data_IF_358850132962
#
_entry.id   IF_358850132962
#
_cell.length_a   1.000
_cell.length_b   1.000
_cell.length_c   1.000
_cell.angle_alpha   90.00
_cell.angle_beta   90.00
_cell.angle_gamma   90.00
#
_symmetry.space_group_name_H-M   'P 1'
#
loop_
_entity.id
_entity.type
_entity.pdbx_description
1 polymer ?
#
# COMPACT_ATOMS: atom_id res chain seq x y z
N UNK A 1 -19.41 -11.05 14.39
CA UNK A 1 -19.19 -10.80 13.92
C UNK A 1 -19.07 -11.11 12.86
N UNK A 2 -18.69 -11.02 12.32
CA UNK A 2 -18.36 -10.92 11.52
C UNK A 2 -17.41 -10.35 10.87
N UNK A 3 -17.19 -10.03 11.26
CA UNK A 3 -16.45 -9.20 10.98
C UNK A 3 -15.54 -9.94 10.36
N UNK A 4 -15.05 -11.20 9.95
CA UNK A 4 -14.11 -11.26 10.03
C UNK A 4 -14.26 -11.09 8.48
N UNK A 5 -14.99 -11.04 8.26
CA UNK A 5 -14.77 -10.45 7.06
C UNK A 5 -13.82 -10.35 6.64
N UNK A 6 -13.02 -10.40 6.89
CA UNK A 6 -12.31 -9.65 7.29
C UNK A 6 -11.00 -9.62 6.39
N UNK A 7 -11.33 -9.98 5.61
CA UNK A 7 -10.68 -9.85 4.40
C UNK A 7 -10.39 -8.97 3.81
N UNK A 8 -11.71 -8.79 3.33
CA UNK A 8 -11.60 -7.07 3.53
C UNK A 8 -12.17 -7.23 4.81
N UNK A 9 -11.60 -6.52 5.78
CA UNK A 9 -12.50 -6.35 6.50
C UNK A 9 -13.73 -5.10 6.33
N UNK A 10 -13.57 -4.23 5.70
CA UNK A 10 -14.20 -3.41 5.38
C UNK A 10 -15.15 -3.68 4.77
N UNK A 11 -15.54 -4.92 4.60
CA UNK A 11 -16.09 -5.14 3.71
C UNK A 11 -17.62 -5.17 4.88
N UNK A 12 -17.65 -5.20 5.73
CA UNK A 12 -18.37 -5.24 7.18
C UNK A 12 -18.74 -3.89 7.26
N UNK A 13 -17.55 -3.02 7.30
CA UNK A 13 -18.37 -1.66 7.30
C UNK A 13 -19.10 -0.85 6.35
N UNK A 14 -19.04 -1.32 5.01
CA UNK A 14 -19.59 -0.88 3.84
C UNK A 14 -21.24 -0.41 4.45
N UNK A 15 -21.54 -1.85 4.95
CA UNK A 15 -23.02 -1.65 5.31
C UNK A 15 -23.39 -0.36 6.53
N UNK A 16 -22.80 -0.23 6.86
CA UNK A 16 -22.96 0.68 8.55
C UNK A 16 -22.10 1.95 7.60
N UNK A 17 -21.14 1.98 6.75
CA UNK A 17 -21.00 3.55 6.02
C UNK A 17 -21.70 3.97 5.17
N UNK A 18 -22.31 2.80 4.65
CA UNK A 18 -22.99 2.79 3.11
C UNK A 18 -21.94 3.86 2.06
N UNK A 19 -21.93 3.49 1.58
CA UNK A 19 -21.53 4.05 0.44
C UNK A 19 -20.06 4.31 0.71
N UNK A 20 -19.48 3.64 1.91
CA UNK A 20 -17.70 3.66 1.89
C UNK A 20 -17.55 2.73 1.19
N UNK A 21 -17.13 3.47 0.00
CA UNK A 21 -16.10 2.73 -1.33
C UNK A 21 -14.95 2.04 -0.36
N UNK A 22 -14.89 0.36 -0.22
CA UNK A 22 -14.30 -0.66 0.63
C UNK A 22 -13.07 -1.08 -1.04
N UNK A 23 -11.90 -0.83 -0.54
CA UNK A 23 -11.02 -1.17 -1.47
C UNK A 23 -9.79 -1.87 -1.33
N UNK A 24 -9.90 -2.99 -1.85
CA UNK A 24 -8.64 -4.29 -1.54
C UNK A 24 -7.41 -3.51 -1.97
N UNK A 25 -6.91 -3.10 -1.52
CA UNK A 25 -5.33 -2.18 -1.92
C UNK A 25 -4.74 -3.57 -2.38
N UNK A 26 -4.08 -3.85 -3.39
CA UNK A 26 -3.20 -5.11 -3.57
C UNK A 26 -1.94 -4.71 -3.89
N UNK A 27 -1.61 -2.85 -3.50
CA UNK A 27 -0.71 -2.04 -3.74
C UNK A 27 -0.30 -1.60 -2.85
N UNK A 28 0.91 -1.17 -2.25
CA UNK A 28 1.65 -0.61 -1.03
C UNK A 28 1.81 0.71 -1.91
N UNK A 29 1.11 1.56 -1.54
CA UNK A 29 1.24 3.45 -1.09
C UNK A 29 2.20 4.42 -0.56
N UNK A 30 2.85 4.69 -0.75
CA UNK A 30 3.80 5.68 -0.17
C UNK A 30 4.08 7.06 -0.69
N UNK A 31 4.22 7.92 0.26
CA UNK A 31 4.54 8.86 0.22
C UNK A 31 6.13 9.78 -0.38
N UNK A 32 6.25 10.69 -1.23
CA UNK A 32 7.40 11.37 -1.17
C UNK A 32 7.96 11.89 0.09
N UNK A 33 7.80 11.49 1.00
CA UNK A 33 8.15 12.28 2.55
C UNK A 33 9.33 11.64 2.78
N UNK A 34 10.05 13.01 3.73
CA UNK A 34 11.35 11.98 4.10
C UNK A 34 11.38 11.35 5.87
N UNK A 35 10.16 11.36 6.18
CA UNK A 35 9.57 10.70 7.39
C UNK A 35 9.36 9.11 7.67
N UNK A 36 9.55 8.89 8.59
CA UNK A 36 9.33 7.15 8.71
C UNK A 36 7.44 7.00 7.93
N UNK A 37 7.89 5.52 6.75
CA UNK A 37 6.52 5.29 6.54
C UNK A 37 6.62 3.74 6.97
N UNK A 38 5.19 3.70 6.83
CA UNK A 38 5.26 1.85 7.33
C UNK A 38 4.22 1.12 6.14
N UNK A 39 4.61 -0.12 6.10
CA UNK A 39 3.81 -0.67 5.11
C UNK A 39 3.55 -2.12 5.66
N UNK A 40 2.77 -2.55 5.38
CA UNK A 40 2.29 -3.97 5.87
C UNK A 40 2.07 -4.96 5.02
N UNK A 41 3.03 -6.31 4.80
CA UNK A 41 2.69 -7.39 4.24
C UNK A 41 2.50 -8.91 5.02
N UNK A 42 2.20 -9.94 4.29
CA UNK A 42 1.95 -11.26 4.30
C UNK A 42 3.10 -12.36 4.39
N UNK A 43 4.20 -12.64 4.74
CA UNK A 43 5.15 -13.21 4.07
C UNK A 43 4.79 -14.54 3.80
N UNK A 44 5.63 -15.77 2.51
CA UNK A 44 4.96 -16.71 2.47
C UNK A 44 5.52 -17.42 3.67
N UNK A 45 6.82 -16.83 4.47
CA UNK A 45 7.55 -17.81 5.69
C UNK A 45 8.04 -16.94 6.73
N UNK A 46 8.40 -17.08 7.75
CA UNK A 46 8.83 -16.25 8.28
C UNK A 46 9.53 -16.93 9.73
N UNK A 47 10.48 -16.80 9.47
CA UNK A 47 11.69 -17.45 10.75
C UNK A 47 12.06 -15.92 11.99
N UNK A 48 12.01 -16.27 13.09
CA UNK A 48 12.50 -14.86 14.08
C UNK A 48 13.86 -15.12 14.48
N UNK A 49 14.14 -14.45 14.47
CA UNK A 49 16.02 -14.36 14.15
C UNK A 49 16.93 -14.09 12.71
N UNK A 50 15.74 -14.15 12.18
CA UNK A 50 16.91 -14.56 10.66
C UNK A 50 16.80 -13.13 10.03
N UNK A 51 18.21 -12.74 9.22
CA UNK A 51 18.35 -12.10 8.90
C UNK A 51 17.35 -11.45 7.31
N UNK A 52 16.50 -10.66 7.05
CA UNK A 52 16.00 -10.42 5.87
C UNK A 52 16.60 -9.47 5.55
N UNK A 53 16.28 -9.08 3.95
CA UNK A 53 16.94 -8.21 3.26
C UNK A 53 15.83 -7.70 2.63
N UNK A 54 15.62 -6.38 2.52
CA UNK A 54 14.36 -5.09 1.97
C UNK A 54 15.00 -5.09 0.84
N UNK A 55 14.44 -4.84 -0.50
CA UNK A 55 14.84 -4.07 -1.41
C UNK A 55 13.81 -3.39 -2.44
N UNK A 56 14.41 -2.13 -2.51
CA UNK A 56 13.19 -1.16 -3.29
C UNK A 56 13.60 -1.14 -4.69
N UNK A 57 13.38 -1.72 -5.77
CA UNK A 57 13.50 -1.00 -6.91
C UNK A 57 12.48 -0.31 -7.84
N UNK A 58 13.31 0.67 -8.49
CA UNK A 58 12.48 1.24 -9.78
C UNK A 58 12.24 0.11 -10.87
N UNK A 59 10.57 0.28 -11.14
CA UNK A 59 10.12 -0.76 -12.50
C UNK A 59 10.84 -0.60 -13.17
N UNK A 60 10.95 0.81 -13.49
CA UNK A 60 11.10 1.21 -15.34
C UNK A 60 12.74 1.31 -15.55
N UNK A 61 13.40 1.76 -14.47
CA UNK A 61 14.88 1.45 -14.89
C UNK A 61 15.77 0.48 -14.09
N UNK A 62 14.94 -0.53 -13.47
CA UNK A 62 15.30 -1.66 -12.61
C UNK A 62 16.61 -0.92 -11.77
N UNK A 63 16.46 -0.45 -11.16
CA UNK A 63 17.60 0.27 -10.78
C UNK A 63 17.03 0.05 -8.89
N UNK A 64 18.09 -0.50 -8.05
CA UNK A 64 17.73 -0.58 -6.91
C UNK A 64 17.99 0.83 -6.12
N UNK A 65 16.77 1.87 -5.57
CA UNK A 65 16.43 2.60 -4.75
C UNK A 65 16.64 2.90 -2.95
N UNK A 66 16.52 1.38 -2.70
CA UNK A 66 16.56 1.23 -1.04
C UNK A 66 17.05 0.09 -0.83
N UNK A 67 17.64 -0.49 0.26
CA UNK A 67 18.33 -2.10 0.43
C UNK A 67 18.59 -1.38 2.28
N UNK A 68 17.50 -2.07 2.40
CA UNK A 68 17.92 -2.55 4.13
C UNK A 68 18.22 -3.82 4.87
N UNK A 69 18.42 -3.97 5.63
CA UNK A 69 18.04 -5.62 6.33
C UNK A 69 17.46 -5.53 7.99
N UNK A 70 16.79 -6.33 8.03
CA UNK A 70 15.77 -6.47 9.25
C UNK A 70 15.85 -8.05 9.82
N UNK A 71 16.41 -8.00 11.42
CA UNK A 71 15.92 -9.36 11.70
C UNK A 71 14.41 -9.75 12.39
N UNK A 72 13.76 -8.88 12.38
CA UNK A 72 12.33 -9.01 13.01
C UNK A 72 11.25 -7.78 12.22
N UNK A 73 10.31 -8.25 12.41
CA UNK A 73 8.84 -6.91 11.92
C UNK A 73 8.06 -7.32 13.33
N UNK A 74 7.37 -5.85 13.24
CA UNK A 74 6.56 -5.82 13.97
C UNK A 74 5.04 -6.52 13.41
N UNK A 75 5.07 -7.49 14.45
CA UNK A 75 4.16 -8.57 14.21
C UNK A 75 2.80 -7.42 14.50
N UNK A 76 1.44 -7.77 14.10
CA UNK A 76 0.03 -6.90 14.00
C UNK A 76 -0.83 -8.08 13.19
N UNK A 77 -1.32 -8.82 14.66
CA UNK A 77 -2.62 -9.65 14.14
C UNK A 77 -2.33 -11.19 13.57
N UNK A 78 -2.67 -11.07 12.12
CA UNK A 78 -2.34 -12.09 10.85
C UNK A 78 -0.88 -11.09 9.66
N UNK A 79 -0.50 -10.29 10.17
CA UNK A 79 0.20 -9.64 9.09
C UNK A 79 2.04 -9.22 9.90
N UNK A 80 2.68 -8.53 8.67
CA UNK A 80 3.86 -7.57 9.63
C UNK A 80 4.03 -5.91 9.03
N UNK A 81 4.80 -5.52 9.69
CA UNK A 81 4.86 -4.20 9.48
C UNK A 81 6.58 -4.13 9.18
N UNK A 82 7.12 -2.89 8.59
CA UNK A 82 8.49 -2.34 8.41
C UNK A 82 8.28 -1.30 8.11
N UNK A 83 9.10 -0.23 8.96
CA UNK A 83 8.87 0.91 9.12
C UNK A 83 10.18 1.43 8.89
N UNK A 84 10.55 2.08 7.49
CA UNK A 84 11.53 3.02 7.31
C UNK A 84 11.31 4.14 6.94
N UNK A 85 12.61 5.08 6.56
CA UNK A 85 12.48 6.09 5.75
C UNK A 85 13.23 5.69 4.05
N UNK A 86 11.76 5.90 3.09
CA UNK A 86 12.01 5.89 1.52
C UNK A 86 12.21 7.36 0.85
N UNK A 87 13.47 7.19 0.08
CA UNK A 87 13.92 8.57 -0.84
C UNK A 87 12.77 8.06 -2.37
N UNK A 88 11.86 8.17 -2.42
CA UNK A 88 10.96 7.87 -3.61
C UNK A 88 10.15 9.00 -4.40
N UNK A 89 10.11 8.70 -5.90
CA UNK A 89 9.88 9.98 -6.21
C UNK A 89 8.48 9.65 -6.68
N UNK A 90 7.70 10.55 -6.70
CA UNK A 90 6.66 11.05 -7.08
C UNK A 90 6.33 10.21 -8.11
N UNK A 91 4.37 9.91 -8.71
CA UNK A 91 3.91 8.74 -9.38
C UNK A 91 5.27 8.18 -10.42
N UNK A 92 5.77 7.13 -9.41
CA UNK A 92 6.53 6.22 -9.82
C UNK A 92 6.41 5.08 -8.92
N UNK A 93 6.61 3.99 -9.90
CA UNK A 93 6.07 2.48 -9.64
C UNK A 93 7.19 1.88 -9.11
N UNK A 94 7.50 0.88 -8.40
CA UNK A 94 8.68 0.25 -7.44
C UNK A 94 8.60 -1.22 -7.44
N UNK A 95 9.40 -2.02 -6.92
CA UNK A 95 9.02 -3.44 -6.84
C UNK A 95 9.77 -3.54 -5.71
N UNK A 96 8.70 -4.07 -4.53
CA UNK A 96 9.73 -4.15 -3.46
C UNK A 96 9.54 -6.01 -3.18
N UNK A 97 11.14 -6.32 -2.93
CA UNK A 97 11.03 -7.36 -2.51
C UNK A 97 11.58 -7.91 -1.05
N UNK A 98 11.48 -8.77 -0.31
CA UNK A 98 11.94 -9.47 0.87
C UNK A 98 12.20 -10.58 0.94
N UNK A 99 13.55 -11.06 1.30
CA UNK A 99 14.34 -12.65 0.93
C UNK A 99 14.68 -12.37 2.23
N UNK A 100 14.69 -13.69 2.58
CA UNK A 100 15.53 -14.77 3.85
C UNK A 100 16.74 -15.01 3.12
N UNK A 101 17.69 -14.33 3.03
CA UNK A 101 19.27 -15.09 2.73
C UNK A 101 18.75 -14.95 1.00
N UNK A 102 18.90 -16.10 0.28
CA UNK A 102 18.94 -16.00 -0.99
C UNK A 102 17.29 -16.38 -1.38
N UNK A 103 16.34 -16.73 -0.03
CA UNK A 103 14.50 -17.33 -0.68
C UNK A 103 13.72 -15.52 -0.46
N UNK A 104 12.92 -15.46 -1.36
CA UNK A 104 12.26 -14.87 -1.83
C UNK A 104 10.85 -15.05 -0.81
N UNK A 105 10.29 -14.01 0.02
CA UNK A 105 9.41 -14.88 0.58
C UNK A 105 8.06 -14.02 0.91
N UNK A 106 8.08 -12.18 0.36
CA UNK A 106 7.41 -11.41 -0.55
C UNK A 106 7.95 -10.30 -1.47
N UNK A 107 7.17 -10.18 -2.02
CA UNK A 107 6.85 -9.60 -3.32
C UNK A 107 5.63 -8.98 -3.46
N UNK A 108 6.50 -7.60 -3.71
CA UNK A 108 4.77 -6.21 -4.32
C UNK A 108 5.46 -5.41 -5.00
N UNK A 109 3.94 -4.98 -5.50
CA UNK A 109 4.77 -3.41 -6.04
C UNK A 109 4.30 -1.92 -4.97
N UNK A 110 5.21 -0.99 -5.28
CA UNK A 110 4.79 0.05 -4.49
C UNK A 110 4.32 1.56 -5.62
N UNK A 111 3.76 2.03 -5.69
CA UNK A 111 3.33 3.39 -5.53
C UNK A 111 3.44 4.76 -4.93
N UNK A 112 4.37 5.78 -5.80
CA UNK A 112 4.49 6.53 -4.73
C UNK A 112 3.68 7.92 -4.93
N UNK A 113 3.41 8.55 -4.10
CA UNK A 113 2.35 9.67 -4.23
C UNK A 113 2.50 10.94 -3.75
N UNK A 114 2.58 11.95 -3.99
CA UNK A 114 2.43 13.21 -2.63
C UNK A 114 1.28 13.25 -1.96
N UNK A 115 0.28 13.16 -2.50
CA UNK A 115 -1.18 13.13 -2.13
C UNK A 115 -1.45 12.27 -0.90
N UNK A 116 -2.53 12.66 0.05
CA UNK A 116 -2.52 12.07 1.13
C UNK A 116 -2.90 10.69 0.97
N UNK A 117 -2.11 9.79 1.58
CA UNK A 117 -2.88 8.54 1.30
C UNK A 117 -4.32 7.87 1.45
N UNK A 118 -4.83 8.37 2.72
CA UNK A 118 -6.01 8.18 3.22
C UNK A 118 -7.12 8.78 2.24
N UNK A 119 -7.03 9.59 1.40
CA UNK A 119 -7.50 10.85 0.42
C UNK A 119 -6.96 10.46 -1.22
N UNK A 120 -6.36 9.57 -1.29
CA UNK A 120 -5.65 9.23 -2.59
C UNK A 120 -6.56 9.38 -4.09
N UNK A 121 -6.48 10.16 -4.76
CA UNK A 121 -7.35 9.86 -6.23
C UNK A 121 -6.29 10.07 -7.08
N UNK A 122 -6.81 9.61 -8.31
CA UNK A 122 -5.71 8.90 -9.29
C UNK A 122 -6.11 10.26 -10.33
N UNK A 123 -6.99 11.01 -10.55
CA UNK A 123 -7.40 12.27 -11.10
C UNK A 123 -7.50 13.33 -10.22
N UNK A 124 -6.45 13.80 -9.16
CA UNK A 124 -6.40 14.96 -8.38
C UNK A 124 -6.37 16.12 -8.91
N UNK A 125 -7.27 17.07 -8.96
CA UNK A 125 -7.30 17.96 -9.41
C UNK A 125 -7.27 18.12 -10.77
N UNK A 126 -6.88 17.33 -11.93
CA UNK A 126 -6.93 17.08 -12.90
C UNK A 126 -8.61 16.81 -13.35
N UNK A 127 -9.75 16.70 -12.40
CA UNK A 127 -11.07 16.29 -12.70
C UNK A 127 -12.03 17.17 -11.69
N UNK A 128 -12.85 17.97 -12.72
CA UNK A 128 -13.75 18.47 -11.70
C UNK A 128 -15.56 17.81 -11.97
N UNK A 129 -15.41 17.59 -10.49
CA UNK A 129 -16.69 16.59 -11.00
C UNK A 129 -17.84 17.47 -10.88
N UNK A 130 -18.42 17.59 -12.54
CA UNK A 130 -19.52 18.37 -12.77
C UNK A 130 -20.86 17.59 -11.87
N UNK A 131 -21.16 18.36 -10.78
CA UNK A 131 -22.29 18.41 -10.78
C UNK A 131 -23.86 18.86 -11.63
N UNK A 132 -23.67 17.60 -12.06
CA UNK A 132 -24.86 17.63 -13.30
C UNK A 132 -26.54 17.11 -12.33
N UNK A 133 -27.26 18.44 -12.43
CA UNK A 133 -28.39 18.43 -12.16
C UNK A 133 -29.45 18.40 -13.30
N UNK A 134 -29.36 16.79 -13.50
CA UNK A 134 -30.19 16.52 -14.77
C UNK A 134 -31.76 16.67 -14.35
N UNK A 135 -32.39 18.65 -15.20
CA UNK A 135 -33.56 18.50 -14.66
C UNK A 135 -34.04 18.14 -16.00
N UNK A 136 -35.24 17.13 -15.81
CA UNK A 136 -35.87 16.35 -16.55
C UNK A 136 -36.91 17.15 -17.15
N UNK A 137 -37.05 17.23 -18.42
CA UNK A 137 -37.59 18.63 -18.82
C UNK A 137 -38.87 17.48 -19.42
N UNK A 138 -40.07 17.18 -18.89
CA UNK A 138 -41.11 17.01 -19.22
C UNK A 138 -41.90 17.39 -20.07
N UNK A 139 -42.54 17.34 -21.36
CA UNK A 139 -42.98 17.91 -22.21
C UNK A 139 -44.61 17.47 -22.34
#
# INVERSE_FOLDING_TARGET
MLKRGLYCPLFFALYLTKKKKIYCIYMIVLQTSDSDQTFSFIPRSYVSGTTYTIKIKNESTNTEVFSSTATTFAEVDYYYQYTDTFTLVEDTMYTLEIKAGSELIFRDKIFCTNQTISSYSVNNEEYTVQSEENEFIFL
#
